data_IF_373379626547
#
_entry.id   IF_373379626547
#
_cell.length_a   1.000
_cell.length_b   1.000
_cell.length_c   1.000
_cell.angle_alpha   90.00
_cell.angle_beta   90.00
_cell.angle_gamma   90.00
#
_symmetry.space_group_name_H-M   'P 1'
#
loop_
_entity.id
_entity.type
_entity.pdbx_description
1 polymer ?
#
# COMPACT_ATOMS: atom_id res chain seq x y z
N UNK A 1 -17.57 -21.77 -5.43
CA UNK A 1 -17.75 -20.93 -6.33
C UNK A 1 -17.90 -19.75 -5.27
N UNK A 2 -16.95 -18.43 -5.49
CA UNK A 2 -17.77 -17.44 -5.24
C UNK A 2 -18.86 -16.97 -5.80
N UNK A 3 -20.15 -17.09 -5.75
CA UNK A 3 -21.06 -16.56 -6.61
C UNK A 3 -21.46 -14.85 -6.81
N UNK A 4 -21.23 -14.51 -5.52
CA UNK A 4 -21.64 -12.98 -5.45
C UNK A 4 -20.57 -12.22 -5.99
N UNK A 5 -19.41 -12.36 -6.01
CA UNK A 5 -18.07 -11.71 -6.63
C UNK A 5 -17.91 -12.41 -8.29
N UNK A 6 -18.19 -13.37 -8.83
CA UNK A 6 -17.69 -13.85 -9.86
C UNK A 6 -18.56 -13.31 -11.49
N UNK A 7 -17.86 -12.72 -12.55
CA UNK A 7 -18.29 -12.11 -13.16
C UNK A 7 -19.32 -13.32 -14.32
N UNK A 8 -18.78 -14.75 -14.02
CA UNK A 8 -19.36 -15.71 -15.06
C UNK A 8 -20.27 -16.85 -13.62
N UNK A 9 -21.26 -16.23 -13.13
CA UNK A 9 -22.15 -17.06 -12.59
C UNK A 9 -22.90 -16.84 -13.06
N UNK A 10 -23.36 -17.54 -14.58
CA UNK A 10 -24.15 -18.23 -15.47
C UNK A 10 -24.11 -19.53 -15.03
N UNK A 11 -25.59 -19.82 -14.93
CA UNK A 11 -25.94 -21.68 -14.66
C UNK A 11 -24.93 -22.31 -15.43
N UNK A 12 -25.13 -21.77 -16.81
CA UNK A 12 -24.23 -22.52 -18.11
C UNK A 12 -23.44 -22.76 -17.55
N UNK A 13 -22.12 -22.01 -17.13
CA UNK A 13 -20.92 -22.01 -16.36
C UNK A 13 -20.73 -23.08 -15.06
N UNK A 14 -21.54 -23.49 -14.81
CA UNK A 14 -20.88 -24.11 -13.15
C UNK A 14 -20.36 -25.29 -13.36
N UNK A 15 -19.82 -25.88 -14.38
CA UNK A 15 -19.12 -27.36 -14.66
C UNK A 15 -17.56 -26.31 -14.65
N UNK A 16 -17.32 -25.29 -15.40
CA UNK A 16 -16.26 -24.59 -15.80
C UNK A 16 -15.69 -24.06 -14.42
N UNK A 17 -16.79 -23.54 -13.33
CA UNK A 17 -15.88 -22.68 -12.49
C UNK A 17 -15.19 -24.25 -11.23
N UNK A 18 -14.14 -23.02 -11.84
CA UNK A 18 -12.84 -23.82 -10.07
C UNK A 18 -13.18 -23.37 -8.82
N UNK A 19 -13.01 -25.31 -7.95
CA UNK A 19 -13.38 -24.90 -6.60
C UNK A 19 -11.97 -24.68 -5.99
N UNK A 20 -11.90 -23.54 -5.15
CA UNK A 20 -10.59 -22.74 -4.55
C UNK A 20 -10.37 -23.59 -3.30
N UNK A 21 -9.08 -24.18 -2.77
CA UNK A 21 -8.94 -25.21 -2.10
C UNK A 21 -8.71 -24.53 -0.46
N UNK A 22 -8.67 -24.49 0.39
CA UNK A 22 -8.96 -24.08 1.82
C UNK A 22 -7.58 -22.70 1.88
N UNK A 23 -6.21 -23.26 1.39
CA UNK A 23 -5.01 -22.32 1.24
C UNK A 23 -5.01 -21.25 0.11
N UNK A 24 -5.64 -21.28 -0.80
CA UNK A 24 -6.08 -20.41 -2.31
C UNK A 24 -6.43 -19.20 -1.99
N UNK A 25 -5.77 -18.37 -2.69
CA UNK A 25 -6.34 -16.83 -2.65
C UNK A 25 -6.21 -16.37 -4.29
N UNK A 26 -7.43 -15.50 -4.14
CA UNK A 26 -7.87 -14.91 -5.64
C UNK A 26 -7.34 -13.61 -5.32
N UNK A 27 -7.01 -12.76 -6.38
CA UNK A 27 -7.32 -11.32 -6.72
C UNK A 27 -8.24 -10.68 -7.74
N UNK A 28 -8.81 -10.06 -6.94
CA UNK A 28 -9.81 -9.10 -6.91
C UNK A 28 -9.90 -7.51 -7.14
N UNK A 29 -10.33 -6.82 -8.20
CA UNK A 29 -9.92 -5.20 -7.97
C UNK A 29 -8.42 -5.34 -7.38
N UNK A 30 -7.78 -6.02 -8.00
CA UNK A 30 -6.42 -5.61 -6.98
C UNK A 30 -5.75 -5.82 -5.62
N UNK A 31 -6.91 -6.44 -5.02
CA UNK A 31 -7.01 -7.14 -3.45
C UNK A 31 -6.97 -8.50 -3.34
N UNK A 32 -5.65 -8.77 -2.61
CA UNK A 32 -5.83 -10.56 -2.63
C UNK A 32 -6.56 -11.19 -1.03
N UNK A 33 -7.67 -11.45 -1.51
CA UNK A 33 -8.80 -12.17 -0.91
C UNK A 33 -8.96 -13.60 -0.60
N UNK A 34 -8.83 -14.33 0.15
CA UNK A 34 -9.01 -15.73 0.81
C UNK A 34 -10.50 -15.94 0.29
N UNK A 35 -10.34 -17.53 -0.03
CA UNK A 35 -11.98 -18.13 -0.54
C UNK A 35 -13.04 -17.44 0.43
N UNK A 36 -13.23 -16.81 1.50
CA UNK A 36 -13.95 -16.04 1.99
C UNK A 36 -14.25 -14.72 1.67
N UNK A 37 -13.78 -14.44 0.66
CA UNK A 37 -14.02 -12.86 0.04
C UNK A 37 -13.40 -11.66 1.04
N UNK A 38 -12.19 -12.06 2.01
CA UNK A 38 -11.93 -11.10 2.95
C UNK A 38 -10.03 -11.05 2.43
N UNK A 39 -10.42 -9.85 2.76
CA UNK A 39 -8.88 -9.36 2.18
C UNK A 39 -7.74 -9.43 2.98
N UNK A 40 -6.96 -10.36 2.77
CA UNK A 40 -5.81 -10.79 3.32
C UNK A 40 -4.89 -9.86 4.05
N UNK A 41 -3.85 -10.38 5.02
CA UNK A 41 -3.06 -9.23 5.33
C UNK A 41 -1.48 -9.01 4.21
N UNK A 42 -1.88 -10.13 3.29
CA UNK A 42 -0.32 -9.84 2.81
C UNK A 42 -0.76 -8.69 1.57
N UNK A 43 -2.24 -8.10 1.35
CA UNK A 43 -1.96 -6.93 0.62
C UNK A 43 -1.59 -5.64 1.13
N UNK A 44 -1.09 -5.84 2.72
CA UNK A 44 -0.45 -4.43 3.08
C UNK A 44 1.23 -4.16 2.94
N UNK A 45 1.66 -5.46 2.32
CA UNK A 45 3.05 -5.85 2.40
C UNK A 45 3.66 -5.40 0.61
N UNK A 46 2.59 -5.88 -0.27
CA UNK A 46 2.30 -5.83 -1.31
C UNK A 46 2.14 -4.47 -1.88
N UNK A 47 1.04 -3.27 -0.88
CA UNK A 47 1.08 -1.92 -1.28
C UNK A 47 2.60 -1.04 -0.73
N UNK A 48 2.89 -1.37 0.54
CA UNK A 48 4.02 -0.69 1.14
C UNK A 48 5.37 -1.28 0.08
N UNK A 49 5.16 -2.53 -0.87
CA UNK A 49 6.53 -2.46 -1.80
C UNK A 49 6.28 -1.88 -2.80
N UNK A 50 5.11 -1.63 -3.44
CA UNK A 50 4.48 -1.05 -4.27
C UNK A 50 4.53 0.49 -4.45
N UNK A 51 4.68 1.48 -3.04
CA UNK A 51 4.82 2.41 -2.82
C UNK A 51 6.41 2.87 -2.34
N UNK A 52 7.05 2.12 -1.90
CA UNK A 52 8.50 2.11 -1.73
C UNK A 52 9.08 2.18 -3.34
N UNK A 53 8.77 0.79 -4.06
CA UNK A 53 9.43 1.07 -5.64
C UNK A 53 9.02 2.32 -6.28
N UNK A 54 7.78 3.08 -5.97
CA UNK A 54 7.22 3.87 -7.03
C UNK A 54 8.20 5.02 -6.30
N UNK A 55 8.48 5.45 -4.93
CA UNK A 55 9.34 6.57 -4.21
C UNK A 55 10.96 6.43 -4.98
N UNK A 56 11.42 5.26 -4.76
CA UNK A 56 12.31 4.89 -5.19
C UNK A 56 12.60 5.20 -6.77
N UNK A 57 11.97 5.28 -7.38
CA UNK A 57 11.91 5.51 -8.99
C UNK A 57 11.29 7.49 -9.61
N UNK A 58 10.86 7.89 -8.50
CA UNK A 58 10.75 9.16 -8.24
C UNK A 58 11.83 9.93 -7.77
N UNK A 59 12.81 9.41 -7.14
CA UNK A 59 13.79 9.80 -6.48
C UNK A 59 15.02 10.21 -7.48
N UNK A 60 14.89 9.21 -8.32
CA UNK A 60 15.88 9.19 -9.62
C UNK A 60 15.72 9.98 -11.12
N UNK A 61 14.26 10.77 -10.73
CA UNK A 61 13.87 12.01 -11.72
C UNK A 61 14.42 13.03 -11.11
N UNK A 62 14.20 13.74 -12.12
CA UNK A 62 15.19 15.64 -12.27
C UNK A 62 14.05 16.64 -11.87
N UNK A 63 12.73 16.02 -11.23
CA UNK A 63 12.16 16.98 -10.23
C UNK A 63 12.56 17.90 -9.42
N UNK A 64 11.99 19.00 -9.10
CA UNK A 64 12.55 19.83 -7.70
C UNK A 64 11.61 19.08 -6.36
N UNK A 65 12.23 19.74 -5.46
CA UNK A 65 11.95 19.12 -4.07
C UNK A 65 10.49 19.04 -4.24
N UNK A 66 9.70 20.23 -4.25
CA UNK A 66 8.31 20.46 -4.24
C UNK A 66 7.60 19.33 -4.59
N UNK A 67 7.74 19.20 -5.99
CA UNK A 67 7.03 18.89 -7.22
C UNK A 67 7.68 17.32 -6.63
N UNK A 68 8.53 16.39 -6.20
CA UNK A 68 9.11 15.59 -5.98
C UNK A 68 8.35 15.03 -4.80
N UNK A 69 8.22 16.21 -3.35
CA UNK A 69 7.39 15.88 -2.49
C UNK A 69 5.76 15.16 -2.77
N UNK A 70 5.21 16.45 -3.86
CA UNK A 70 3.70 16.50 -4.01
C UNK A 70 3.62 15.20 -4.90
N UNK A 71 4.55 14.67 -5.88
CA UNK A 71 3.85 13.49 -6.44
C UNK A 71 4.15 12.20 -5.59
N UNK A 72 4.91 11.97 -4.31
CA UNK A 72 5.14 11.28 -3.87
C UNK A 72 3.78 10.71 -2.73
N UNK A 73 3.59 12.18 -2.42
CA UNK A 73 2.55 12.60 -1.38
C UNK A 73 1.30 11.93 -2.15
N UNK A 74 0.81 12.38 -3.49
CA UNK A 74 -0.26 12.02 -4.38
C UNK A 74 -0.49 10.79 -4.49
N UNK A 75 0.83 10.01 -4.62
CA UNK A 75 0.52 8.20 -5.00
C UNK A 75 0.77 7.81 -4.32
N UNK A 76 1.47 8.11 -2.89
CA UNK A 76 1.05 7.21 -1.39
C UNK A 76 -0.01 7.34 -0.74
N UNK A 77 -0.74 8.75 -0.74
CA UNK A 77 -2.10 8.80 -0.45
C UNK A 77 -3.33 7.98 -1.07
N UNK A 78 -3.44 8.32 -2.50
CA UNK A 78 -4.22 7.96 -3.54
C UNK A 78 -4.21 6.19 -2.98
N UNK A 79 -3.43 5.53 -3.09
CA UNK A 79 -2.84 4.00 -2.63
C UNK A 79 -3.70 3.25 -1.15
N UNK A 80 -2.80 4.21 -0.27
CA UNK A 80 -3.50 4.20 0.82
C UNK A 80 -4.85 4.33 1.14
N UNK A 81 -5.83 5.38 0.70
CA UNK A 81 -7.16 5.92 0.70
C UNK A 81 -7.58 4.42 0.45
N UNK A 82 -7.33 3.56 -0.62
CA UNK A 82 -7.98 3.04 -1.08
C UNK A 82 -8.40 1.91 -0.55
N UNK A 83 -7.00 1.24 0.62
CA UNK A 83 -6.83 0.17 1.25
C UNK A 83 -7.29 0.13 2.88
N UNK A 84 -7.30 1.76 3.29
CA UNK A 84 -8.07 2.12 4.34
C UNK A 84 -9.27 1.49 4.81
N UNK A 85 -10.14 1.60 4.18
CA UNK A 85 -11.56 1.23 4.16
C UNK A 85 -11.84 -0.56 3.68
N UNK A 86 -10.96 -1.21 3.57
CA UNK A 86 -10.36 -2.31 3.30
C UNK A 86 -9.76 -3.44 4.50
N UNK A 87 -8.68 -3.02 4.64
CA UNK A 87 -8.01 -3.57 5.74
C UNK A 87 -7.77 -2.95 6.79
N UNK A 88 -8.06 -3.62 8.12
CA UNK A 88 -7.95 -3.16 9.38
C UNK A 88 -6.42 -3.06 9.88
N UNK A 89 -5.81 -1.84 9.20
CA UNK A 89 -4.72 -1.77 9.74
C UNK A 89 -4.44 -0.53 10.57
N UNK A 90 -3.91 -0.99 11.88
CA UNK A 90 -3.20 -0.60 12.97
C UNK A 90 -2.57 0.96 12.80
N UNK A 91 -2.20 2.03 13.20
CA UNK A 91 -2.03 2.97 13.22
C UNK A 91 -0.37 3.06 13.54
N UNK A 92 0.06 2.19 13.86
CA UNK A 92 1.96 1.79 13.71
C UNK A 92 2.24 1.06 12.99
N UNK A 93 1.64 0.62 12.00
CA UNK A 93 2.24 0.22 10.60
C UNK A 93 2.05 1.20 9.67
N UNK A 94 1.35 2.38 9.54
CA UNK A 94 1.63 3.96 8.95
C UNK A 94 2.92 4.49 9.01
N UNK A 95 2.97 4.27 11.10
CA UNK A 95 4.45 4.74 11.21
C UNK A 95 6.10 4.46 10.84
N UNK A 96 5.93 3.21 10.46
CA UNK A 96 6.64 2.57 10.40
C UNK A 96 6.59 2.42 8.66
N UNK A 97 5.39 2.52 7.59
CA UNK A 97 5.47 2.74 6.46
C UNK A 97 6.50 4.33 6.36
N UNK A 98 5.89 5.26 6.81
CA UNK A 98 6.38 6.51 6.53
C UNK A 98 8.36 6.64 7.48
N UNK A 99 8.06 5.97 8.29
CA UNK A 99 10.19 6.06 8.69
C UNK A 99 11.20 5.13 7.64
N UNK A 100 10.24 4.21 6.81
CA UNK A 100 10.83 3.39 6.14
C UNK A 100 11.04 4.07 4.67
N UNK A 101 9.74 5.51 4.55
CA UNK A 101 10.09 6.11 3.21
C UNK A 101 10.69 7.49 3.86
N UNK A 102 10.98 7.68 4.56
CA UNK A 102 12.40 8.51 4.81
C UNK A 102 13.59 8.19 4.74
N UNK A 103 13.67 6.98 5.29
CA UNK A 103 15.12 6.07 4.72
C UNK A 103 15.44 6.26 3.91
N UNK A 104 14.33 6.01 2.26
CA UNK A 104 14.61 5.94 1.39
C UNK A 104 15.11 7.63 0.79
N UNK A 105 14.32 8.51 1.52
CA UNK A 105 15.16 9.67 0.79
C UNK A 105 15.95 10.17 1.46
N UNK A 106 16.83 9.82 2.46
CA UNK A 106 17.95 9.79 3.22
C UNK A 106 18.84 9.41 2.09
N UNK A 107 18.67 7.86 1.69
CA UNK A 107 19.78 7.45 0.88
C UNK A 107 19.64 7.88 -0.10
N UNK A 108 18.54 8.48 -0.90
CA UNK A 108 18.75 9.60 -2.25
C UNK A 108 19.41 10.58 -2.30
N UNK A 109 19.84 11.51 -0.79
CA UNK A 109 20.18 12.64 -0.31
C UNK A 109 18.98 13.96 -0.70
N UNK A 110 17.76 13.39 -0.11
CA UNK A 110 16.67 14.50 -0.72
C UNK A 110 16.26 14.72 0.42
N UNK A 111 16.60 13.58 1.35
CA UNK A 111 15.89 14.55 2.97
C UNK A 111 17.48 14.51 4.05
N UNK A 112 17.70 15.47 4.76
CA UNK A 112 18.26 15.34 5.73
C UNK A 112 18.05 14.97 7.01
N UNK A 113 18.54 14.11 7.61
CA UNK A 113 17.98 13.69 9.04
C UNK A 113 18.53 14.66 9.85
N UNK A 114 17.82 15.35 10.57
CA UNK A 114 18.26 15.94 11.78
C UNK A 114 19.21 15.73 12.72
N UNK A 115 20.00 16.59 12.96
CA UNK A 115 21.15 15.70 13.87
C UNK A 115 20.81 15.75 15.36
N UNK A 116 20.13 16.33 16.02
CA UNK A 116 19.17 15.65 17.08
C UNK A 116 17.44 16.16 17.08
N UNK A 117 16.75 15.04 17.47
CA UNK A 117 15.71 14.54 17.53
C UNK A 117 14.77 15.99 19.18
N UNK A 118 15.69 16.37 19.63
CA UNK A 118 14.98 16.89 20.97
C UNK A 118 14.13 18.32 20.87
N UNK A 119 15.10 18.81 19.68
CA UNK A 119 14.07 20.27 19.81
C UNK A 119 12.67 20.71 18.91
N UNK A 120 12.52 19.56 18.23
CA UNK A 120 11.10 19.89 17.77
C UNK A 120 9.74 19.76 18.90
N UNK A 121 9.78 19.67 19.97
CA UNK A 121 8.55 19.50 21.28
C UNK A 121 8.62 20.64 21.79
N UNK A 122 8.90 21.49 21.20
CA UNK A 122 9.20 23.27 22.46
C UNK A 122 8.78 24.18 21.41
N UNK A 123 7.94 23.80 20.61
CA UNK A 123 6.81 25.03 19.88
C UNK A 123 5.50 24.70 19.82
N UNK A 124 4.67 24.60 20.94
CA UNK A 124 3.78 24.57 21.34
C UNK A 124 3.32 24.97 22.94
N UNK A 125 3.06 26.20 23.10
CA UNK A 125 2.54 26.97 24.65
C UNK A 125 1.60 27.56 23.84
#
# INVERSE_FOLDING_TARGET
>A
MNIEKSATNSLISINDAVLMNNNDCYKYLGIIEDKTSKPTKANWDLITKKIKKRIDMLCKTNLNSTNLMRAINEYAMSLLNYYIGLLDIEPEFFKKLDHEIRQILILHGIHLQPACKDYILTEKN
#
